data_IF_567587823055
#
_entry.id   IF_567587823055
#
_cell.length_a   1.000
_cell.length_b   1.000
_cell.length_c   1.000
_cell.angle_alpha   90.00
_cell.angle_beta   90.00
_cell.angle_gamma   90.00
#
_symmetry.space_group_name_H-M   'P 1'
#
loop_
_entity.id
_entity.type
_entity.pdbx_description
1 polymer ?
#
# COMPACT_ATOMS: atom_id res chain seq x y z
N UNK A 1 1.32 -6.76 -4.05
CA UNK A 1 1.63 -6.28 -3.01
C UNK A 1 1.07 -7.18 -1.65
N UNK A 2 2.29 -7.58 -1.02
CA UNK A 2 2.29 -8.50 0.45
C UNK A 2 2.76 -7.26 1.11
N UNK A 3 2.33 -7.15 2.43
CA UNK A 3 2.84 -6.52 3.80
C UNK A 3 3.14 -7.98 5.20
N UNK A 4 4.22 -7.45 5.20
CA UNK A 4 4.39 -8.82 6.61
C UNK A 4 4.82 -8.23 7.50
N UNK A 5 4.70 -9.03 9.01
CA UNK A 5 5.24 -8.45 10.13
C UNK A 5 6.48 -9.54 10.65
N UNK A 6 6.85 -9.05 11.47
CA UNK A 6 8.52 -9.80 11.80
C UNK A 6 8.24 -10.82 11.58
N UNK A 7 7.66 -11.97 12.43
CA UNK A 7 7.21 -13.16 12.01
C UNK A 7 7.42 -13.82 10.52
N UNK A 8 7.06 -12.76 9.28
CA UNK A 8 7.18 -12.83 7.90
C UNK A 8 5.27 -13.40 7.88
N UNK A 9 4.73 -13.29 8.80
CA UNK A 9 3.27 -13.28 8.50
C UNK A 9 2.53 -12.49 7.64
N UNK A 10 1.81 -12.79 6.76
CA UNK A 10 0.46 -11.23 5.86
C UNK A 10 -0.03 -10.90 6.86
N UNK A 11 -0.17 -9.74 6.54
CA UNK A 11 -0.69 -8.51 7.96
C UNK A 11 -1.67 -7.59 6.90
N UNK A 12 -0.87 -7.72 5.58
CA UNK A 12 -1.64 -6.48 4.37
C UNK A 12 -1.84 -7.23 3.19
N UNK A 13 -2.81 -7.30 2.01
CA UNK A 13 -2.60 -7.23 0.80
C UNK A 13 -3.34 -6.77 0.14
N UNK A 14 -2.52 -6.25 -1.44
CA UNK A 14 -3.50 -5.71 -2.58
C UNK A 14 -2.77 -5.84 -3.89
N UNK A 15 -3.73 -6.44 -4.73
CA UNK A 15 -4.11 -6.88 -5.74
C UNK A 15 -4.25 -6.14 -6.82
N UNK A 16 -3.63 -5.59 -7.80
CA UNK A 16 -4.59 -4.69 -8.97
C UNK A 16 -3.96 -5.65 -10.57
N UNK A 17 -4.99 -5.14 -11.23
CA UNK A 17 -4.92 -5.72 -12.75
C UNK A 17 -4.19 -4.96 -13.53
N UNK A 18 -3.36 -5.55 -14.67
CA UNK A 18 -2.71 -4.81 -15.56
C UNK A 18 -3.48 -3.85 -16.02
N UNK A 19 -2.70 -2.42 -15.99
CA UNK A 19 -2.99 -1.26 -16.30
C UNK A 19 -3.62 -0.65 -15.41
N UNK A 20 -3.86 -0.76 -14.43
CA UNK A 20 -4.77 -0.39 -13.13
C UNK A 20 -3.38 0.88 -12.10
N UNK A 21 -4.27 1.94 -12.45
CA UNK A 21 -3.42 3.53 -12.07
C UNK A 21 -3.68 3.26 -10.31
N UNK A 22 -3.94 2.52 -9.76
CA UNK A 22 -4.43 2.36 -8.69
C UNK A 22 -2.83 1.70 -7.98
N UNK A 23 -2.44 0.90 -8.80
CA UNK A 23 -0.74 0.37 -8.50
C UNK A 23 -0.01 0.98 -8.18
N UNK A 24 0.20 2.08 -9.31
CA UNK A 24 1.03 3.36 -9.58
C UNK A 24 0.99 4.34 -8.09
N UNK A 25 -0.49 4.46 -7.51
CA UNK A 25 -0.28 5.56 -6.51
C UNK A 25 -0.21 4.31 -5.26
N UNK A 26 -0.19 3.42 -5.27
CA UNK A 26 0.35 2.60 -3.85
C UNK A 26 1.88 2.31 -3.52
N UNK A 27 3.02 2.50 -5.26
CA UNK A 27 4.09 2.66 -5.01
C UNK A 27 4.43 3.54 -4.72
N UNK A 28 3.82 4.90 -5.62
CA UNK A 28 4.10 6.42 -4.74
C UNK A 28 4.18 6.66 -3.24
N UNK A 29 2.97 6.17 -2.87
CA UNK A 29 2.32 6.30 -1.45
C UNK A 29 3.74 5.36 -0.59
N UNK A 30 4.46 4.76 -1.00
CA UNK A 30 5.34 3.98 -0.37
C UNK A 30 6.94 4.22 -0.83
N UNK A 31 7.13 5.40 -1.73
CA UNK A 31 8.30 6.05 -2.17
C UNK A 31 8.97 4.53 -2.92
N UNK A 32 8.39 3.86 -3.12
CA UNK A 32 8.67 2.68 -4.10
C UNK A 32 8.75 2.26 -5.81
N UNK A 33 8.75 3.79 -5.59
CA UNK A 33 8.63 3.19 -7.62
C UNK A 33 9.74 2.58 -8.36
N UNK A 34 11.18 2.90 -7.87
CA UNK A 34 11.84 2.20 -8.36
C UNK A 34 11.72 -0.08 -8.48
N UNK A 35 10.57 0.03 -7.19
CA UNK A 35 10.26 -1.72 -7.49
C UNK A 35 9.34 -1.43 -8.23
N UNK A 36 8.49 -0.77 -8.65
CA UNK A 36 7.71 -1.20 -9.66
C UNK A 36 7.68 -1.81 -11.23
N UNK A 37 7.89 -2.88 -11.56
CA UNK A 37 7.65 -4.41 -12.26
C UNK A 37 6.56 -4.19 -13.41
N UNK A 38 5.56 -3.49 -13.05
CA UNK A 38 4.74 -3.45 -13.86
C UNK A 38 3.86 -4.79 -13.19
N UNK A 39 3.10 -5.91 -13.71
CA UNK A 39 2.35 -6.90 -13.21
C UNK A 39 2.88 -8.27 -12.35
N UNK A 40 4.20 -7.67 -12.95
CA UNK A 40 4.86 -9.75 -12.26
C UNK A 40 5.47 -8.77 -10.85
N UNK A 41 5.34 -7.77 -10.46
CA UNK A 41 6.42 -7.03 -9.45
C UNK A 41 7.61 -7.35 -9.90
N UNK A 42 8.63 -6.44 -8.75
CA UNK A 42 9.97 -7.08 -8.81
C UNK A 42 10.51 -7.87 -7.70
N UNK A 43 9.65 -8.82 -6.92
CA UNK A 43 10.17 -9.80 -6.35
C UNK A 43 10.84 -9.23 -5.00
N UNK A 44 11.10 -8.35 -4.83
CA UNK A 44 12.20 -7.71 -4.02
C UNK A 44 11.61 -7.10 -2.71
N UNK A 45 11.37 -6.64 -1.48
CA UNK A 45 10.94 -6.27 -0.62
C UNK A 45 11.67 -4.63 0.10
N UNK A 46 10.89 -4.20 1.11
CA UNK A 46 11.79 -3.25 1.72
C UNK A 46 10.62 -3.15 3.05
N UNK A 47 12.09 -3.02 4.35
CA UNK A 47 10.95 -2.85 5.38
C UNK A 47 10.65 -1.01 5.94
N UNK A 48 9.94 -0.61 6.48
CA UNK A 48 9.26 0.33 6.26
C UNK A 48 8.95 0.40 8.23
N UNK A 49 9.48 1.45 8.58
CA UNK A 49 9.05 2.18 9.95
C UNK A 49 7.35 2.67 9.81
N UNK A 50 7.33 2.54 11.23
CA UNK A 50 5.97 3.15 11.61
C UNK A 50 5.92 4.82 11.25
N UNK A 51 6.84 5.67 11.04
CA UNK A 51 6.58 7.16 10.64
C UNK A 51 6.75 6.89 9.06
N UNK A 52 7.13 6.34 8.22
CA UNK A 52 7.15 5.99 6.93
C UNK A 52 5.63 5.63 6.49
N UNK A 53 5.09 4.65 7.08
CA UNK A 53 3.77 4.28 6.62
C UNK A 53 3.05 5.28 7.27
N UNK A 54 3.34 6.29 8.41
CA UNK A 54 2.22 7.09 8.69
C UNK A 54 2.30 8.28 7.85
N UNK A 55 3.43 8.81 7.07
CA UNK A 55 3.30 9.39 6.22
C UNK A 55 2.69 9.38 4.53
N UNK A 56 2.67 7.93 4.54
CA UNK A 56 1.97 7.22 3.43
C UNK A 56 0.49 7.28 3.57
N UNK A 57 0.02 7.02 4.62
CA UNK A 57 -1.16 7.16 5.27
C UNK A 57 -1.86 8.50 4.94
N UNK A 58 -0.76 9.51 5.37
CA UNK A 58 -1.25 11.02 5.69
C UNK A 58 -1.64 11.40 4.06
N UNK A 59 -0.51 10.86 2.71
CA UNK A 59 -0.62 11.04 1.68
C UNK A 59 -2.26 10.60 1.03
N UNK A 60 -2.26 9.13 1.53
CA UNK A 60 -3.32 8.58 0.80
C UNK A 60 -4.40 9.56 1.26
N UNK A 61 -4.66 9.67 2.55
CA UNK A 61 -6.06 10.54 3.24
C UNK A 61 -6.34 11.84 2.24
N UNK A 62 -5.38 12.70 1.94
CA UNK A 62 -4.99 13.86 1.05
C UNK A 62 -6.05 13.43 -0.33
N UNK A 63 -5.31 12.68 -1.01
CA UNK A 63 -6.13 11.77 -2.46
C UNK A 63 -6.71 11.58 -2.10
N UNK A 64 -7.85 10.63 -1.10
CA UNK A 64 -8.62 9.43 -0.97
C UNK A 64 -9.97 10.32 -0.32
N UNK A 65 -9.74 11.39 0.31
CA UNK A 65 -10.59 12.85 0.76
C UNK A 65 -11.01 13.80 -0.08
N UNK A 66 -10.03 13.97 -1.57
CA UNK A 66 -10.42 15.06 -2.74
C UNK A 66 -10.96 14.25 -3.37
N UNK A 67 -11.06 12.65 -3.67
CA UNK A 67 -11.34 12.08 -4.47
C UNK A 67 -13.11 11.36 -3.94
N UNK A 68 -13.14 11.11 -2.77
CA UNK A 68 -14.16 10.39 -2.54
C UNK A 68 -15.62 11.36 -2.53
N UNK A 69 -15.77 12.55 -3.34
CA UNK A 69 -16.88 13.07 -3.85
C UNK A 69 -17.68 12.94 -5.30
N UNK A 70 -16.84 12.04 -5.75
CA UNK A 70 -16.57 11.78 -7.50
C UNK A 70 -17.00 10.64 -7.70
N UNK A 71 -16.65 9.41 -6.75
CA UNK A 71 -16.14 8.10 -7.86
C UNK A 71 -16.93 7.06 -7.59
N UNK A 72 -18.15 6.45 -8.65
CA UNK A 72 -18.86 5.19 -8.46
C UNK A 72 -18.21 4.20 -8.27
N UNK A 73 -18.93 3.29 -7.24
CA UNK A 73 -18.94 1.44 -6.92
C UNK A 73 -17.52 1.19 -7.80
N UNK A 74 -17.08 1.05 -8.64
CA UNK A 74 -16.15 -0.14 -8.95
C UNK A 74 -14.52 0.61 -8.37
N UNK A 75 -14.58 1.78 -8.80
CA UNK A 75 -13.35 2.52 -8.36
C UNK A 75 -13.23 3.06 -6.89
N UNK A 76 -14.12 2.93 -5.87
CA UNK A 76 -13.99 2.91 -4.81
C UNK A 76 -13.80 1.23 -3.95
N UNK A 77 -13.14 0.13 -4.49
CA UNK A 77 -12.80 -0.63 -4.58
C UNK A 77 -11.14 -1.29 -4.12
N UNK A 78 -10.99 -0.56 -5.33
CA UNK A 78 -9.23 -0.18 -5.31
C UNK A 78 -8.99 0.80 -4.00
N UNK A 79 -9.59 1.84 -3.61
CA UNK A 79 -9.65 2.72 -2.62
C UNK A 79 -9.60 2.23 -1.72
N UNK A 80 -10.78 1.32 -0.90
CA UNK A 80 -10.89 0.66 0.09
C UNK A 80 -9.67 -0.39 0.12
N UNK A 81 -9.38 -0.83 -0.78
CA UNK A 81 -7.73 -1.82 -0.72
C UNK A 81 -6.81 -1.30 -0.32
N UNK A 82 -6.03 -0.28 -1.15
CA UNK A 82 -5.31 0.69 -0.67
C UNK A 82 -5.48 1.17 0.66
N UNK A 83 -6.13 1.64 1.51
CA UNK A 83 -6.90 2.50 2.53
C UNK A 83 -6.46 1.06 3.82
N UNK A 84 -7.07 -0.20 3.03
CA UNK A 84 -7.10 -1.63 4.33
C UNK A 84 -5.62 -1.77 4.13
N UNK A 85 -4.49 -1.92 3.15
CA UNK A 85 -3.41 -2.03 2.85
C UNK A 85 -2.22 -1.11 4.12
N UNK A 86 -2.95 0.23 3.85
CA UNK A 86 -1.64 0.93 4.60
C UNK A 86 -2.37 0.82 5.74
N UNK A 87 -3.82 0.60 6.51
CA UNK A 87 -3.85 0.73 7.46
C UNK A 87 -3.04 -0.47 8.63
N UNK A 88 -3.06 -1.51 7.35
CA UNK A 88 -3.48 -2.95 8.21
C UNK A 88 -1.30 -2.93 8.62
N UNK A 89 -0.71 -2.19 7.45
CA UNK A 89 0.89 -1.66 7.94
C UNK A 89 1.29 -1.20 8.80
N UNK A 90 0.55 0.22 9.01
CA UNK A 90 0.91 0.88 10.20
C UNK A 90 0.58 0.65 10.96
N UNK A 91 -0.67 -0.26 11.51
CA UNK A 91 -0.79 -0.95 12.70
C UNK A 91 0.02 -1.75 13.40
N UNK A 92 0.68 -2.72 12.25
CA UNK A 92 1.65 -3.59 12.23
C UNK A 92 3.12 -2.92 12.40
N UNK A 93 3.30 -2.23 11.82
CA UNK A 93 4.18 -1.10 11.59
C UNK A 93 4.88 -0.38 13.25
N UNK A 94 3.70 0.10 13.99
CA UNK A 94 3.05 0.63 15.39
C UNK A 94 3.57 -0.26 16.45
N UNK A 95 3.51 -1.50 16.26
CA UNK A 95 3.28 -2.07 17.31
C UNK A 95 4.53 -3.27 17.48
N UNK A 96 5.20 -3.65 16.01
CA UNK A 96 5.97 -3.86 15.95
C UNK A 96 7.55 -3.68 15.40
N UNK A 97 7.12 -1.95 15.25
CA UNK A 97 8.56 -1.13 14.90
C UNK A 97 8.55 -1.20 13.64
N UNK A 98 8.39 -1.82 12.74
CA UNK A 98 8.46 -2.28 11.58
C UNK A 98 6.87 -2.85 10.62
N UNK A 99 7.17 -2.72 9.36
CA UNK A 99 6.73 -4.14 8.36
C UNK A 99 7.22 -4.05 7.11
N UNK A 100 7.47 -5.52 6.58
CA UNK A 100 7.71 -5.69 5.29
C UNK A 100 7.10 -5.49 3.96
N UNK A 101 7.48 -4.89 2.99
CA UNK A 101 6.25 -5.02 2.00
C UNK A 101 7.20 -5.77 1.49
N UNK A 102 6.39 -6.72 0.54
CA UNK A 102 6.70 -7.33 -1.07
C UNK A 102 6.41 -7.12 -1.91
N UNK A 103 7.14 -6.72 -3.08
CA UNK A 103 6.68 -6.01 -4.21
C UNK A 103 6.36 -7.23 -5.33
N UNK A 104 5.11 -7.63 -5.38
CA UNK A 104 4.52 -8.93 -6.61
C UNK A 104 3.53 -8.60 -6.97
#
# INVERSE_FOLDING_TARGET
>A
MVGCNKAGEEVAYARFSMGNYNAVVLYELLDAHAYNAGVSGSGRSLDYSSLQIEKAFTSWKKIYGTHSASRNGADDWDGKQINKFICNCLNTAQREGSVKVLFC
#
